data_IF_378470244668
#
_entry.id   IF_378470244668
#
_cell.length_a   1.000
_cell.length_b   1.000
_cell.length_c   1.000
_cell.angle_alpha   90.00
_cell.angle_beta   90.00
_cell.angle_gamma   90.00
#
_symmetry.space_group_name_H-M   'P 1'
#
loop_
_entity.id
_entity.type
_entity.pdbx_description
1 polymer ?
#
# COMPACT_ATOMS: atom_id res chain seq x y z
N UNK A 1 10.54 -42.54 18.93
CA UNK A 1 10.95 -41.52 17.74
C UNK A 1 10.74 -40.35 18.54
N UNK A 2 11.72 -39.70 17.98
CA UNK A 2 12.15 -37.92 18.90
C UNK A 2 11.70 -37.27 18.13
N UNK A 3 10.94 -36.26 18.12
CA UNK A 3 10.52 -35.03 17.55
C UNK A 3 11.47 -34.48 16.71
N UNK A 4 11.45 -34.39 15.43
CA UNK A 4 12.23 -34.00 14.45
C UNK A 4 12.77 -32.11 14.90
N UNK A 5 14.34 -31.60 14.47
CA UNK A 5 14.99 -30.64 15.30
C UNK A 5 14.21 -29.11 14.47
N UNK A 6 13.35 -29.52 13.21
CA UNK A 6 13.02 -28.44 12.36
C UNK A 6 11.50 -27.61 13.26
N UNK A 7 11.10 -28.52 13.90
CA UNK A 7 9.36 -28.92 14.66
C UNK A 7 9.84 -27.46 16.27
N UNK A 8 10.87 -27.65 16.60
CA UNK A 8 11.53 -27.59 17.77
C UNK A 8 11.90 -25.60 17.20
N UNK A 9 12.62 -25.45 16.21
CA UNK A 9 12.85 -24.08 15.41
C UNK A 9 11.57 -23.04 15.70
N UNK A 10 10.31 -23.70 14.81
CA UNK A 10 9.56 -23.09 14.47
C UNK A 10 8.63 -22.68 15.65
N UNK A 11 8.67 -23.26 16.34
CA UNK A 11 7.71 -23.14 17.66
C UNK A 11 8.50 -21.94 18.21
N UNK A 12 9.68 -22.23 18.59
CA UNK A 12 10.95 -21.41 19.19
C UNK A 12 11.13 -19.88 18.61
N UNK A 13 10.39 -19.76 17.50
CA UNK A 13 10.42 -18.40 16.48
C UNK A 13 8.57 -17.91 16.70
N UNK A 14 7.83 -19.02 17.13
CA UNK A 14 6.52 -18.54 17.08
C UNK A 14 6.12 -17.77 18.44
N UNK A 15 7.15 -18.70 19.44
CA UNK A 15 6.37 -17.86 20.70
C UNK A 15 7.58 -16.93 21.02
N UNK A 16 8.96 -16.20 20.59
CA UNK A 16 9.26 -15.30 20.63
C UNK A 16 8.89 -14.22 19.72
N UNK A 17 7.75 -14.07 18.51
CA UNK A 17 7.03 -13.12 18.25
C UNK A 17 5.74 -12.91 19.18
N UNK A 18 5.54 -13.82 20.08
CA UNK A 18 3.96 -14.00 21.15
C UNK A 18 4.76 -12.72 22.69
N UNK A 19 5.88 -12.44 22.66
CA UNK A 19 6.36 -11.76 23.97
C UNK A 19 7.36 -10.96 23.91
N UNK A 20 7.69 -10.16 22.81
CA UNK A 20 8.62 -9.38 22.50
C UNK A 20 7.68 -8.15 22.22
N UNK A 21 8.11 -6.91 22.99
CA UNK A 21 7.50 -5.75 23.04
C UNK A 21 8.19 -4.66 21.38
N UNK A 22 6.85 -4.74 20.99
CA UNK A 22 7.26 -4.03 19.58
C UNK A 22 8.08 -3.00 19.04
N UNK A 23 8.00 -2.46 20.17
CA UNK A 23 9.03 -1.10 20.21
C UNK A 23 10.56 -1.20 20.36
N UNK A 24 10.93 -2.63 20.94
CA UNK A 24 11.89 -3.19 21.29
C UNK A 24 12.62 -4.26 19.57
N UNK A 25 11.71 -4.71 19.13
CA UNK A 25 11.92 -5.48 18.52
C UNK A 25 12.29 -4.72 16.93
N UNK A 26 11.39 -3.33 16.84
CA UNK A 26 11.49 -2.34 16.15
C UNK A 26 12.65 -1.52 16.15
N UNK A 27 13.69 -1.47 16.94
CA UNK A 27 14.96 -0.77 17.40
C UNK A 27 15.70 -1.98 16.91
N UNK A 28 15.79 -3.15 17.18
CA UNK A 28 17.05 -3.79 16.86
C UNK A 28 17.24 -4.26 15.75
N UNK A 29 15.97 -4.10 14.84
CA UNK A 29 15.91 -4.61 13.45
C UNK A 29 16.26 -2.84 12.45
N UNK A 30 16.22 -2.21 12.87
CA UNK A 30 16.60 -1.17 12.34
C UNK A 30 18.52 -1.21 12.21
N UNK A 31 19.16 -1.16 13.10
CA UNK A 31 20.30 -1.43 13.20
C UNK A 31 21.08 -2.58 12.25
N UNK A 32 20.38 -3.55 12.15
CA UNK A 32 20.57 -4.82 11.74
C UNK A 32 20.37 -4.32 10.34
N UNK A 33 19.25 -3.87 9.81
CA UNK A 33 18.83 -3.43 8.44
C UNK A 33 20.44 -2.16 7.90
N UNK A 34 20.52 -1.31 8.88
CA UNK A 34 21.46 -0.54 8.50
C UNK A 34 22.93 -1.16 8.22
N UNK A 35 23.26 -1.94 8.92
CA UNK A 35 24.33 -2.74 8.85
C UNK A 35 24.48 -3.44 7.44
N UNK A 36 23.49 -4.19 7.61
CA UNK A 36 22.97 -4.57 5.59
C UNK A 36 23.11 -4.15 4.25
N UNK A 37 22.66 -2.89 5.04
CA UNK A 37 22.62 -1.43 4.04
C UNK A 37 24.29 -0.85 3.60
N UNK A 38 24.68 -0.97 4.90
CA UNK A 38 26.55 -0.49 5.01
C UNK A 38 27.51 -1.85 4.27
N UNK A 39 27.06 -2.87 3.99
CA UNK A 39 27.67 -4.07 3.33
C UNK A 39 27.28 -3.61 1.97
N UNK A 40 25.81 -3.93 1.61
CA UNK A 40 25.36 -3.09 -0.17
C UNK A 40 26.39 -2.47 -0.51
N UNK A 41 26.41 -1.30 0.21
CA UNK A 41 27.43 0.01 -0.32
C UNK A 41 28.75 -0.19 -0.64
N UNK A 42 29.33 -1.08 0.07
CA UNK A 42 30.91 -1.79 -0.40
C UNK A 42 30.61 -3.37 -1.59
N UNK A 43 29.63 -4.03 -1.68
CA UNK A 43 28.96 -4.78 -2.51
C UNK A 43 28.89 -4.33 -3.86
N UNK A 44 28.36 -2.40 -4.09
CA UNK A 44 28.41 -1.96 -5.25
C UNK A 44 29.63 -1.21 -5.59
N UNK A 45 30.78 -1.08 -4.64
CA UNK A 45 32.09 -1.11 -5.00
C UNK A 45 32.02 0.90 -4.46
N UNK A 46 31.44 0.68 -3.45
CA UNK A 46 31.41 2.49 -3.07
C UNK A 46 32.11 2.28 -1.62
N UNK A 47 32.78 3.23 -1.48
CA UNK A 47 33.22 3.31 -0.14
C UNK A 47 32.58 4.22 0.94
N UNK A 48 31.77 3.13 2.33
CA UNK A 48 30.81 3.34 3.27
C UNK A 48 31.57 4.84 4.01
N UNK A 49 32.74 5.05 4.35
CA UNK A 49 33.54 5.72 4.91
C UNK A 49 33.84 6.85 4.58
N UNK A 50 33.44 7.27 3.30
CA UNK A 50 33.47 8.87 2.88
C UNK A 50 32.29 9.59 2.96
N UNK A 51 32.33 10.86 3.80
CA UNK A 51 31.12 11.42 4.22
C UNK A 51 30.42 11.49 3.37
N UNK A 52 29.82 11.85 2.51
CA UNK A 52 28.14 11.42 1.98
C UNK A 52 27.67 10.16 2.24
N UNK A 53 28.33 9.28 2.81
CA UNK A 53 27.97 7.90 2.80
C UNK A 53 28.01 7.81 4.23
N UNK A 54 28.72 8.02 4.68
CA UNK A 54 28.67 7.30 6.19
C UNK A 54 27.52 7.57 7.17
N UNK A 55 26.53 8.05 6.46
CA UNK A 55 25.33 8.04 7.25
C UNK A 55 24.26 7.81 6.52
N UNK A 56 24.48 7.03 5.19
CA UNK A 56 23.58 6.37 4.11
C UNK A 56 22.89 5.15 4.87
N UNK A 57 23.61 4.30 5.34
CA UNK A 57 22.97 2.78 5.69
C UNK A 57 21.99 3.29 6.94
N UNK A 58 21.77 4.23 7.76
CA UNK A 58 20.78 4.40 9.24
C UNK A 58 19.89 4.98 8.04
N UNK A 59 20.06 6.21 7.20
CA UNK A 59 18.75 7.07 6.70
C UNK A 59 17.92 5.91 5.50
N UNK A 60 18.80 4.80 4.96
CA UNK A 60 18.04 4.18 4.08
C UNK A 60 17.06 3.22 5.01
N UNK A 61 17.83 2.35 6.18
CA UNK A 61 16.94 1.45 7.36
C UNK A 61 15.76 2.13 7.52
N UNK A 62 15.72 3.79 7.76
CA UNK A 62 14.70 4.42 8.56
C UNK A 62 13.44 4.85 6.98
N UNK A 63 14.23 4.95 6.02
CA UNK A 63 13.49 5.23 5.09
C UNK A 63 12.43 3.94 4.69
N UNK A 64 13.25 2.77 4.61
CA UNK A 64 12.76 1.67 4.46
C UNK A 64 11.30 1.53 5.71
N UNK A 65 11.69 1.39 6.42
CA UNK A 65 10.78 1.25 7.77
C UNK A 65 9.22 2.28 7.75
N UNK A 66 9.84 3.58 7.13
CA UNK A 66 8.49 4.60 6.69
C UNK A 66 7.58 4.02 5.35
N UNK A 67 8.49 3.54 4.27
CA UNK A 67 7.71 3.02 2.75
C UNK A 67 7.05 1.95 2.90
N UNK A 68 7.49 1.18 4.20
CA UNK A 68 6.92 -0.24 4.59
C UNK A 68 6.09 -0.27 5.83
N UNK A 69 5.61 0.85 6.46
CA UNK A 69 4.58 1.01 7.78
C UNK A 69 3.49 0.34 7.40
N UNK A 70 2.94 0.04 6.53
CA UNK A 70 2.05 -0.21 6.13
C UNK A 70 1.48 -2.06 6.13
N UNK A 71 2.19 -2.58 6.49
CA UNK A 71 2.56 -3.95 7.17
C UNK A 71 1.71 -4.10 9.34
N UNK A 72 2.41 -2.72 9.85
CA UNK A 72 1.78 -2.76 11.14
C UNK A 72 0.58 -1.96 11.45
N UNK A 73 -0.40 -1.62 10.00
CA UNK A 73 -1.15 -0.67 10.14
C UNK A 73 -3.01 -2.09 9.47
N UNK A 74 -3.50 -1.93 10.28
CA UNK A 74 -5.26 -2.71 10.37
C UNK A 74 -5.85 -1.46 9.18
N UNK A 75 -5.82 -1.69 7.93
CA UNK A 75 -6.74 -1.14 7.23
C UNK A 75 -8.55 -1.05 7.44
N UNK A 76 -8.79 -2.44 8.50
CA UNK A 76 -9.98 -2.37 8.53
C UNK A 76 -10.30 -1.54 10.05
N UNK A 77 -9.24 -1.73 10.90
CA UNK A 77 -9.88 -0.93 12.09
C UNK A 77 -9.84 0.68 11.81
N UNK A 78 -9.03 1.22 10.65
CA UNK A 78 -8.96 2.30 9.80
C UNK A 78 -10.16 3.14 9.71
N UNK A 79 -11.19 2.19 8.69
CA UNK A 79 -12.69 2.52 8.29
C UNK A 79 -13.90 2.18 9.21
N UNK A 80 -13.47 1.60 10.53
CA UNK A 80 -14.71 0.94 11.57
C UNK A 80 -14.42 2.45 12.79
N UNK A 81 -13.26 3.06 12.46
CA UNK A 81 -12.98 4.26 13.23
C UNK A 81 -14.09 5.85 13.24
N UNK A 82 -14.53 5.52 12.42
CA UNK A 82 -15.32 6.85 11.41
C UNK A 82 -16.50 6.47 10.31
N UNK A 83 -17.48 5.58 11.27
CA UNK A 83 -18.67 4.67 10.18
C UNK A 83 -19.56 5.93 11.20
N UNK A 84 -20.61 6.19 9.45
CA UNK A 84 -21.70 6.86 10.16
C UNK A 84 -22.75 6.14 9.77
N UNK A 85 -24.31 6.30 10.60
CA UNK A 85 -25.12 6.07 9.94
C UNK A 85 -25.55 6.84 8.92
N UNK A 86 -26.28 6.88 7.85
CA UNK A 86 -27.03 7.77 6.68
C UNK A 86 -27.39 7.51 5.78
N UNK A 87 -28.67 7.91 5.43
CA UNK A 87 -29.23 7.20 4.19
C UNK A 87 -29.23 7.88 3.09
N UNK A 88 -28.28 7.48 2.97
CA UNK A 88 -27.34 7.66 1.68
C UNK A 88 -27.54 6.99 0.50
N UNK A 89 -27.72 6.62 -0.74
CA UNK A 89 -27.83 5.34 -1.67
C UNK A 89 -27.03 5.78 -2.92
N UNK A 90 -26.54 6.66 -3.13
CA UNK A 90 -25.75 6.88 -4.36
C UNK A 90 -24.32 7.29 -4.52
N UNK A 91 -23.57 6.95 -5.63
CA UNK A 91 -22.04 7.08 -5.47
C UNK A 91 -21.44 7.47 -4.66
N UNK A 92 -20.29 7.57 -3.99
CA UNK A 92 -19.50 8.46 -3.12
C UNK A 92 -18.01 8.64 -4.01
N UNK A 93 -17.37 9.20 -4.20
CA UNK A 93 -16.06 9.47 -4.94
C UNK A 93 -15.55 10.02 -4.46
N UNK A 94 -13.93 9.14 -3.84
CA UNK A 94 -12.96 10.17 -3.64
C UNK A 94 -11.52 9.68 -4.99
N UNK A 95 -11.49 11.17 -5.12
CA UNK A 95 -10.49 10.57 -6.60
C UNK A 95 -9.09 11.72 -6.32
N UNK A 96 -8.41 11.21 -7.11
CA UNK A 96 -7.04 12.01 -6.90
C UNK A 96 -6.23 11.76 -5.90
N UNK A 97 -6.40 10.65 -5.13
CA UNK A 97 -5.76 10.25 -3.70
C UNK A 97 -4.18 9.99 -4.11
N UNK A 98 -3.11 10.81 -4.18
CA UNK A 98 -1.67 10.47 -4.60
C UNK A 98 -1.04 9.31 -3.47
N UNK A 99 -0.53 8.20 -3.62
CA UNK A 99 0.49 7.50 -3.57
C UNK A 99 1.73 7.08 -4.60
N UNK A 100 2.62 6.26 -3.16
CA UNK A 100 3.84 6.29 -3.75
C UNK A 100 3.35 4.80 -2.78
N UNK A 101 4.48 3.99 -3.69
CA UNK A 101 4.74 2.58 -3.20
C UNK A 101 6.09 1.90 -3.56
N UNK A 102 5.90 0.86 -3.60
CA UNK A 102 7.23 0.01 -3.15
C UNK A 102 7.11 -1.54 -4.57
N UNK A 103 7.65 -1.54 -5.68
CA UNK A 103 8.04 -2.56 -6.29
C UNK A 103 8.16 -3.76 -5.84
N UNK A 104 7.18 -4.64 -5.66
CA UNK A 104 7.90 -6.06 -4.96
C UNK A 104 9.38 -6.93 -5.87
N UNK A 105 9.30 -6.54 -6.91
CA UNK A 105 9.76 -7.37 -7.88
C UNK A 105 11.66 -6.50 -8.04
N UNK A 106 11.50 -5.40 -7.34
CA UNK A 106 12.41 -4.47 -7.73
C UNK A 106 13.02 -3.69 -6.69
N UNK A 107 12.02 -3.21 -5.83
CA UNK A 107 12.01 -2.36 -4.91
C UNK A 107 12.23 -1.42 -5.19
N UNK A 108 11.95 -0.23 -6.24
CA UNK A 108 11.70 0.92 -6.91
C UNK A 108 10.63 1.21 -6.76
N UNK A 109 10.56 2.86 -6.54
CA UNK A 109 9.14 3.22 -6.70
C UNK A 109 8.30 3.53 -7.78
N UNK A 110 6.68 2.77 -7.44
CA UNK A 110 6.14 3.56 -8.47
C UNK A 110 5.15 4.33 -8.09
N UNK A 111 4.42 4.99 -8.20
CA UNK A 111 3.55 6.22 -7.88
C UNK A 111 2.38 6.94 -9.01
N UNK A 112 1.73 7.32 -8.15
CA UNK A 112 0.49 7.75 -9.28
C UNK A 112 -0.80 8.06 -8.26
N UNK A 113 -2.49 7.81 -8.79
CA UNK A 113 -3.13 8.12 -8.65
C UNK A 113 -4.12 7.39 -8.39
N UNK A 114 -4.84 6.93 -7.09
CA UNK A 114 -6.04 5.96 -6.91
C UNK A 114 -7.68 6.88 -6.71
N UNK A 115 -8.63 5.98 -7.19
CA UNK A 115 -9.77 6.93 -7.49
C UNK A 115 -10.14 5.70 -6.59
N UNK A 116 -11.34 5.94 -5.77
CA UNK A 116 -11.96 5.26 -5.03
C UNK A 116 -13.62 5.56 -5.56
N UNK A 117 -14.47 4.36 -5.57
CA UNK A 117 -15.82 4.89 -5.37
C UNK A 117 -16.29 4.08 -4.40
N UNK A 118 -17.29 4.33 -3.84
CA UNK A 118 -18.33 3.10 -3.19
C UNK A 118 -20.14 3.81 -3.17
N UNK A 119 -21.08 3.09 -3.29
CA UNK A 119 -21.97 3.31 -3.00
C UNK A 119 -22.60 2.32 -1.44
N UNK A 120 -23.19 3.45 -0.93
CA UNK A 120 -23.41 3.48 0.94
C UNK A 120 -24.13 2.18 0.68
N UNK A 121 -24.74 1.53 1.50
CA UNK A 121 -25.75 0.36 2.21
C UNK A 121 -26.18 1.00 3.73
N UNK A 122 -26.53 1.90 3.85
CA UNK A 122 -27.18 2.44 5.38
C UNK A 122 -25.48 3.06 6.35
N UNK A 123 -24.74 2.97 6.17
CA UNK A 123 -23.58 3.51 6.71
C UNK A 123 -22.14 3.99 5.46
N UNK A 124 -21.85 5.42 5.88
CA UNK A 124 -20.71 6.05 5.32
C UNK A 124 -19.47 5.88 5.94
N UNK A 125 -18.16 6.44 5.43
CA UNK A 125 -17.36 6.78 5.99
C UNK A 125 -16.71 7.91 6.09
N UNK A 126 -15.58 8.37 6.80
CA UNK A 126 -15.13 9.77 6.68
C UNK A 126 -14.16 9.68 5.53
N UNK A 127 -14.68 10.60 4.69
CA UNK A 127 -13.84 10.63 3.25
C UNK A 127 -11.86 10.32 3.14
N UNK A 128 -11.38 10.83 4.53
CA UNK A 128 -9.99 10.65 4.95
C UNK A 128 -9.51 8.77 5.26
N UNK A 129 -10.41 8.07 5.59
CA UNK A 129 -10.33 6.75 5.70
C UNK A 129 -10.23 6.14 4.74
N UNK A 130 -10.68 6.19 3.51
CA UNK A 130 -10.49 5.88 2.00
C UNK A 130 -9.22 6.28 1.55
N UNK A 131 -8.78 7.44 1.44
CA UNK A 131 -7.37 7.27 1.66
C UNK A 131 -6.27 7.12 2.40
N UNK A 132 -6.38 7.22 3.48
CA UNK A 132 -6.06 6.11 4.71
C UNK A 132 -5.52 4.50 3.96
N UNK A 133 -6.46 4.56 4.06
CA UNK A 133 -6.53 2.47 3.17
C UNK A 133 -5.70 2.45 2.15
N UNK A 134 -6.27 3.31 1.39
CA UNK A 134 -4.60 3.63 0.18
C UNK A 134 -3.77 3.67 0.39
N UNK A 135 -2.89 4.38 1.54
CA UNK A 135 -2.07 4.97 2.33
C UNK A 135 -1.47 3.46 2.60
N UNK A 136 -2.41 2.57 3.00
CA UNK A 136 -1.84 1.28 4.26
C UNK A 136 -0.96 0.57 3.08
N UNK A 137 -2.09 -0.01 1.96
CA UNK A 137 -2.00 -0.85 1.50
C UNK A 137 -0.71 -0.22 0.24
N UNK A 138 -0.26 1.28 -0.31
CA UNK A 138 0.77 1.37 -1.01
C UNK A 138 1.77 1.58 0.07
N UNK A 139 2.24 1.66 1.12
CA UNK A 139 3.04 1.54 2.17
C UNK A 139 3.56 0.04 2.53
N UNK A 140 3.91 -0.87 1.36
CA UNK A 140 3.88 -2.51 1.51
C UNK A 140 4.78 -2.42 0.14
N UNK A 141 5.64 -3.86 0.13
CA UNK A 141 6.10 -4.20 -1.23
C UNK A 141 4.90 -4.78 -2.14
N UNK A 142 4.55 -4.25 -2.90
CA UNK A 142 3.11 -4.12 -3.73
C UNK A 142 3.38 -4.71 -5.53
N UNK A 143 2.66 -5.32 -6.14
CA UNK A 143 2.25 -4.90 -7.46
C UNK A 143 1.09 -4.64 -7.24
N UNK A 144 0.70 -3.52 -8.41
CA UNK A 144 -0.46 -2.41 -8.62
C UNK A 144 -1.69 -3.54 -8.49
N UNK A 145 -2.07 -4.41 -9.44
CA UNK A 145 -3.05 -5.17 -9.35
C UNK A 145 -3.24 -5.52 -8.38
N UNK A 146 -2.56 -6.45 -7.57
CA UNK A 146 -2.79 -6.64 -5.69
C UNK A 146 -3.17 -5.60 -4.76
N UNK A 147 -2.64 -4.62 -5.17
CA UNK A 147 -3.04 -3.20 -4.10
C UNK A 147 -4.18 -2.69 -4.22
N UNK A 148 -5.01 -2.86 -5.63
CA UNK A 148 -5.98 -2.25 -6.31
C UNK A 148 -7.18 -3.08 -5.76
N UNK A 149 -6.94 -4.60 -5.95
CA UNK A 149 -7.56 -5.59 -5.21
C UNK A 149 -7.86 -5.70 -3.98
N UNK A 150 -6.23 -5.39 -3.19
CA UNK A 150 -7.16 -5.20 -1.66
C UNK A 150 -7.76 -4.01 -1.08
N UNK A 151 -7.26 -2.68 -2.01
CA UNK A 151 -8.06 -1.66 -1.26
C UNK A 151 -9.43 -2.03 -1.50
N UNK A 152 -10.07 -2.51 -2.69
CA UNK A 152 -11.52 -2.84 -2.87
C UNK A 152 -12.12 -3.75 -1.88
N UNK A 153 -11.24 -5.25 -1.95
CA UNK A 153 -11.88 -5.77 -0.93
C UNK A 153 -12.21 -5.18 0.28
N UNK A 154 -10.97 -4.52 0.86
CA UNK A 154 -11.05 -3.80 2.16
C UNK A 154 -12.09 -3.10 2.20
N UNK A 155 -12.55 -2.18 1.56
CA UNK A 155 -13.98 -1.29 1.60
C UNK A 155 -14.46 -2.05 1.33
N UNK A 156 -15.09 -3.35 0.73
CA UNK A 156 -16.33 -4.09 0.39
C UNK A 156 -16.43 -4.70 2.16
N UNK A 157 -15.07 -5.62 2.30
CA UNK A 157 -15.46 -6.06 3.51
C UNK A 157 -16.21 -5.63 4.76
N UNK A 158 -15.76 -4.43 4.54
CA UNK A 158 -15.58 -3.43 5.89
C UNK A 158 -17.02 -2.62 6.17
N UNK A 159 -17.18 -1.55 4.85
CA UNK A 159 -18.47 -1.01 4.84
C UNK A 159 -19.87 -1.70 4.55
N UNK A 160 -19.52 -2.91 3.75
CA UNK A 160 -20.79 -3.92 3.13
C UNK A 160 -21.96 -2.95 2.69
N UNK A 161 -21.14 -1.93 1.50
CA UNK A 161 -21.70 -1.40 0.88
C UNK A 161 -22.49 -2.32 -0.61
N UNK A 162 -23.20 -1.67 -1.20
CA UNK A 162 -23.83 -2.46 -2.22
C UNK A 162 -22.66 -2.32 -3.74
N UNK A 163 -21.89 -2.00 -3.60
CA UNK A 163 -20.47 -2.45 -4.08
C UNK A 163 -19.55 -1.22 -4.04
N UNK A 164 -17.97 -1.79 -4.86
CA UNK A 164 -17.04 -0.74 -4.58
C UNK A 164 -16.19 -1.00 -6.17
N UNK A 165 -15.41 0.54 -6.49
CA UNK A 165 -14.50 0.69 -7.41
C UNK A 165 -13.70 1.16 -7.48
N UNK A 166 -12.37 0.74 -7.32
CA UNK A 166 -10.85 1.40 -7.54
C UNK A 166 -10.42 1.41 -8.60
N UNK A 167 -9.79 2.16 -8.73
CA UNK A 167 -9.38 2.33 -10.12
C UNK A 167 -7.93 3.21 -9.80
N UNK A 168 -6.26 2.70 -10.40
CA UNK A 168 -4.95 3.39 -10.11
C UNK A 168 -4.65 3.51 -11.11
N UNK A 169 -3.46 4.62 -11.34
CA UNK A 169 -3.23 4.77 -12.44
C UNK A 169 -1.73 5.34 -11.78
N UNK A 170 -0.27 4.85 -12.68
CA UNK A 170 0.65 4.50 -12.18
C UNK A 170 1.78 4.60 -12.93
N UNK A 171 2.80 5.37 -12.47
CA UNK A 171 4.13 5.69 -13.60
C UNK A 171 5.21 4.71 -12.57
N UNK A 172 5.86 3.52 -13.30
CA UNK A 172 6.90 2.31 -12.63
C UNK A 172 8.10 3.23 -12.40
N UNK A 173 8.78 3.60 -11.56
CA UNK A 173 10.45 3.49 -12.10
C UNK A 173 11.32 2.22 -12.58
N UNK A 174 10.90 0.94 -12.28
CA UNK A 174 11.37 0.09 -12.64
C UNK A 174 11.13 -0.60 -14.25
N UNK A 175 10.59 0.54 -15.13
CA UNK A 175 10.27 0.26 -16.32
C UNK A 175 10.76 1.59 -16.80
N UNK A 176 10.84 2.79 -16.42
CA UNK A 176 11.22 3.95 -16.76
C UNK A 176 12.64 4.10 -16.56
N UNK A 177 13.89 3.70 -15.11
CA UNK A 177 14.93 4.21 -15.40
C UNK A 177 16.02 2.94 -15.41
N UNK A 178 15.46 2.02 -16.22
CA UNK A 178 16.32 0.48 -16.59
C UNK A 178 15.11 -0.23 -17.27
N UNK A 179 15.78 -1.38 -17.98
CA UNK A 179 15.23 -2.51 -18.18
C UNK A 179 14.24 -1.83 -20.19
N UNK A 180 13.36 -1.78 -20.02
CA UNK A 180 12.19 -1.27 -20.91
C UNK A 180 12.62 -0.07 -21.40
N UNK A 181 12.59 1.20 -20.41
CA UNK A 181 13.05 2.33 -20.28
C UNK A 181 11.68 3.08 -21.07
N UNK A 182 10.57 2.78 -20.94
CA UNK A 182 9.37 3.56 -21.58
C UNK A 182 9.20 4.30 -20.31
N UNK A 183 9.55 6.10 -21.16
CA UNK A 183 9.55 7.32 -19.64
C UNK A 183 8.13 7.56 -19.72
N UNK A 184 7.20 7.42 -20.49
CA UNK A 184 5.68 8.13 -21.03
C UNK A 184 4.59 6.96 -20.42
N UNK A 185 4.74 5.50 -20.40
CA UNK A 185 4.21 4.64 -20.00
C UNK A 185 3.59 4.63 -18.57
N UNK A 186 2.21 5.16 -18.35
CA UNK A 186 1.14 4.16 -17.51
C UNK A 186 0.49 3.09 -17.30
N UNK A 187 0.23 2.69 -16.21
CA UNK A 187 -0.30 1.46 -15.99
C UNK A 187 -1.34 2.01 -15.20
N UNK A 188 -2.76 1.50 -15.76
CA UNK A 188 -4.09 1.65 -15.02
C UNK A 188 -4.21 -0.20 -15.22
N UNK A 189 -5.00 0.23 -13.58
CA UNK A 189 -5.76 -1.29 -13.33
C UNK A 189 -7.31 -0.91 -12.17
N UNK A 190 -7.96 -2.15 -12.35
CA UNK A 190 -8.87 -1.21 -11.61
C UNK A 190 -9.52 -3.02 -11.20
N UNK A 191 -10.39 -2.92 -9.94
CA UNK A 191 -11.11 -3.41 -9.28
C UNK A 191 -12.68 -3.18 -9.07
N UNK A 192 -13.46 -3.92 -8.88
CA UNK A 192 -14.76 -3.51 -9.04
C UNK A 192 -15.75 -4.87 -7.97
N UNK A 193 -16.80 -4.74 -7.46
CA UNK A 193 -17.50 -5.78 -6.66
C UNK A 193 -19.23 -4.89 -6.66
N UNK A 194 -19.98 -5.40 -6.30
CA UNK A 194 -21.53 -5.25 -6.25
C UNK A 194 -22.23 -4.55 -7.36
N UNK A 195 -22.45 -3.74 -6.99
CA UNK A 195 -23.43 -2.80 -8.44
C UNK A 195 -22.68 -2.10 -9.32
N UNK A 196 -20.85 -2.51 -8.92
CA UNK A 196 -20.13 -2.47 -10.60
C UNK A 196 -20.26 -3.11 -11.10
N UNK A 197 -20.66 -4.30 -11.18
CA UNK A 197 -20.61 -5.31 -12.12
C UNK A 197 -21.45 -4.85 -13.00
N UNK A 198 -22.23 -3.98 -12.63
CA UNK A 198 -23.18 -3.71 -14.52
C UNK A 198 -22.93 -2.50 -15.17
N UNK A 199 -22.62 -2.36 -16.12
CA UNK A 199 -21.04 -1.70 -16.90
C UNK A 199 -21.97 -0.38 -16.91
N UNK A 200 -23.46 -0.31 -16.86
CA UNK A 200 -23.89 1.45 -16.55
C UNK A 200 -23.37 1.95 -15.27
N UNK A 201 -23.11 1.31 -14.00
CA UNK A 201 -22.76 1.80 -12.72
C UNK A 201 -21.33 2.68 -13.44
N UNK A 202 -20.41 1.17 -13.68
CA UNK A 202 -19.31 1.50 -14.35
C UNK A 202 -18.97 2.85 -15.20
N UNK A 203 -19.84 2.77 -16.02
CA UNK A 203 -19.52 4.11 -16.81
C UNK A 203 -20.18 5.43 -16.18
N UNK A 204 -20.70 5.60 -15.87
CA UNK A 204 -21.38 6.58 -14.84
C UNK A 204 -20.38 6.95 -14.08
N UNK A 205 -19.44 5.55 -13.17
CA UNK A 205 -18.01 6.65 -12.51
C UNK A 205 -17.27 6.93 -13.64
N UNK A 206 -16.60 6.57 -14.75
CA UNK A 206 -15.55 6.69 -15.71
C UNK A 206 -15.99 7.87 -15.99
N UNK A 207 -17.62 8.31 -16.23
CA UNK A 207 -17.91 9.88 -16.68
C UNK A 207 -17.38 10.97 -15.67
N UNK A 208 -17.99 10.24 -14.30
CA UNK A 208 -17.50 10.99 -13.05
C UNK A 208 -15.70 12.00 -12.65
N UNK A 209 -15.29 10.47 -13.33
CA UNK A 209 -13.95 10.59 -12.99
C UNK A 209 -13.47 11.26 -14.29
N UNK A 210 -13.91 11.27 -15.16
CA UNK A 210 -13.42 12.16 -16.39
C UNK A 210 -13.85 13.32 -16.87
N UNK A 211 -14.40 14.11 -15.98
CA UNK A 211 -15.98 14.95 -16.03
C UNK A 211 -14.77 16.09 -15.20
N UNK A 212 -14.80 16.93 -16.19
CA UNK A 212 -13.06 18.18 -15.98
C UNK A 212 -13.13 18.35 -14.74
N UNK A 213 -11.94 18.12 -13.88
CA UNK A 213 -11.64 18.98 -13.15
C UNK A 213 -11.59 20.22 -13.20
N UNK A 214 -12.25 21.48 -13.67
CA UNK A 214 -11.92 23.07 -13.50
C UNK A 214 -11.84 22.55 -11.99
N UNK A 215 -10.77 23.12 -11.93
CA UNK A 215 -9.89 23.36 -10.39
C UNK A 215 -10.94 24.72 -9.77
N UNK A 216 -10.91 24.13 -9.06
CA UNK A 216 -11.75 25.44 -8.02
C UNK A 216 -11.19 26.07 -7.41
#
# INVERSE_FOLDING_TARGET
MSPSSTTSLVIGRLYLFLYMNPETEFRNGLDDLAAHYKEILTLLGEDPTREGLQKTPMRVAKAMQILTRGYSQDPHAVLNAALFKEDYNQMVIVKDIDFFSMCEHHMLPFYGKAHVAYIPNGYITGLSKIARVVDIFSHRLQVQERMTKQVMECIQDTLKPMGVMVVVEAKHMCMQMRGVEKQNAITTTSAFSGAFNQAKTREEFMNLLRGESKRI
#
